data_IF_505240221391
#
_entry.id   IF_505240221391
#
_cell.length_a   1.000
_cell.length_b   1.000
_cell.length_c   1.000
_cell.angle_alpha   90.00
_cell.angle_beta   90.00
_cell.angle_gamma   90.00
#
_symmetry.space_group_name_H-M   'P 1'
#
loop_
_entity.id
_entity.type
_entity.pdbx_description
1 polymer ?
#
# COMPACT_ATOMS: atom_id res chain seq x y z
N UNK A 1 11.46 -5.48 -13.89
CA UNK A 1 10.45 -6.65 -14.93
C UNK A 1 11.51 -6.72 -16.23
N UNK A 2 11.56 -7.81 -16.68
CA UNK A 2 12.06 -8.01 -18.26
C UNK A 2 11.15 -9.12 -18.87
N UNK A 3 10.27 -8.58 -20.03
CA UNK A 3 9.05 -9.92 -20.07
C UNK A 3 9.97 -10.62 -21.60
N UNK A 4 9.97 -11.49 -21.74
CA UNK A 4 10.33 -12.08 -22.88
C UNK A 4 9.49 -11.79 -23.91
N UNK A 5 10.27 -11.11 -25.10
CA UNK A 5 9.70 -11.00 -26.38
C UNK A 5 8.71 -11.76 -27.22
N UNK A 6 8.86 -13.16 -26.90
CA UNK A 6 7.82 -13.60 -27.64
C UNK A 6 6.55 -13.34 -26.74
N UNK A 7 6.41 -13.22 -25.33
CA UNK A 7 5.57 -13.18 -24.72
C UNK A 7 4.73 -11.73 -25.01
N UNK A 8 5.37 -11.08 -25.20
CA UNK A 8 5.34 -9.55 -25.62
C UNK A 8 4.54 -9.49 -26.68
N UNK A 9 5.02 -10.03 -27.93
CA UNK A 9 4.28 -10.31 -28.78
C UNK A 9 3.26 -10.88 -28.75
N UNK A 10 2.60 -11.76 -28.29
CA UNK A 10 1.17 -12.51 -28.17
C UNK A 10 0.33 -12.43 -26.96
N UNK A 11 0.92 -11.21 -26.32
CA UNK A 11 -0.15 -10.37 -25.68
C UNK A 11 -1.24 -9.31 -26.00
N UNK A 12 -2.43 -9.47 -26.16
CA UNK A 12 -3.36 -8.64 -26.50
C UNK A 12 -3.07 -7.47 -26.58
N UNK A 13 -3.85 -6.21 -27.27
CA UNK A 13 -3.44 -5.07 -27.80
C UNK A 13 -3.55 -4.17 -26.65
N UNK A 14 -4.30 -4.48 -25.73
CA UNK A 14 -4.55 -3.61 -24.42
C UNK A 14 -3.44 -3.70 -24.05
N UNK A 15 -3.18 -5.19 -22.97
CA UNK A 15 -1.99 -5.93 -22.49
C UNK A 15 -0.23 -5.48 -22.90
N UNK A 16 -0.35 -5.29 -24.05
CA UNK A 16 0.86 -5.23 -24.70
C UNK A 16 1.85 -3.96 -24.19
N UNK A 17 2.72 -3.89 -23.58
CA UNK A 17 3.52 -3.03 -23.40
C UNK A 17 3.68 -2.13 -24.46
N UNK A 18 3.64 -0.65 -24.57
CA UNK A 18 3.67 0.35 -25.65
C UNK A 18 5.37 1.20 -25.21
N UNK A 19 6.25 0.07 -25.43
CA UNK A 19 8.03 0.53 -25.27
C UNK A 19 7.60 1.87 -26.26
N UNK A 20 7.94 2.59 -26.35
CA UNK A 20 8.45 3.49 -27.37
C UNK A 20 10.03 3.44 -27.71
N UNK A 21 10.55 2.77 -28.89
CA UNK A 21 11.87 2.62 -29.22
C UNK A 21 12.71 4.24 -28.78
N UNK A 22 13.80 4.26 -28.39
CA UNK A 22 14.71 5.51 -28.17
C UNK A 22 15.16 5.80 -29.24
N UNK A 23 14.00 7.06 -29.33
CA UNK A 23 14.36 7.82 -31.33
C UNK A 23 16.04 7.98 -31.26
N UNK A 24 16.43 7.76 -32.22
CA UNK A 24 17.67 8.23 -32.24
C UNK A 24 17.51 10.08 -32.25
N UNK A 25 18.89 10.24 -31.82
CA UNK A 25 18.41 11.84 -31.25
C UNK A 25 18.54 12.68 -32.57
N UNK A 26 17.65 13.71 -33.00
CA UNK A 26 17.50 14.50 -33.73
C UNK A 26 18.25 15.53 -33.17
N UNK A 27 19.85 15.63 -34.19
CA UNK A 27 21.05 16.68 -34.14
C UNK A 27 20.30 17.92 -33.61
N UNK A 28 19.53 18.40 -32.95
CA UNK A 28 19.00 19.77 -33.10
C UNK A 28 20.31 20.77 -32.08
N UNK A 29 20.56 21.83 -33.00
CA UNK A 29 21.36 22.81 -32.30
C UNK A 29 20.41 22.92 -30.83
N UNK A 30 21.12 22.79 -29.89
CA UNK A 30 21.33 22.96 -27.92
C UNK A 30 21.76 24.05 -27.79
N UNK A 31 21.05 25.03 -27.52
CA UNK A 31 22.15 26.03 -26.65
C UNK A 31 22.41 25.52 -25.37
N UNK A 32 23.33 25.92 -25.25
CA UNK A 32 24.13 25.46 -23.76
C UNK A 32 23.99 26.42 -22.85
N UNK A 33 23.64 26.10 -21.50
CA UNK A 33 23.14 26.88 -20.56
C UNK A 33 24.38 27.73 -20.08
N UNK A 34 24.62 29.04 -19.98
CA UNK A 34 25.47 29.51 -19.32
C UNK A 34 25.91 28.86 -17.76
N UNK A 35 27.01 29.48 -16.98
CA UNK A 35 27.26 29.13 -15.65
C UNK A 35 26.20 29.31 -14.79
N UNK A 36 26.13 30.25 -14.57
CA UNK A 36 24.59 30.90 -13.63
C UNK A 36 23.68 30.15 -13.56
N UNK A 37 23.16 29.70 -14.93
CA UNK A 37 21.74 28.81 -15.08
C UNK A 37 21.75 27.11 -15.06
N UNK A 38 22.97 26.86 -15.28
CA UNK A 38 23.79 25.52 -14.56
C UNK A 38 23.58 24.94 -13.18
N UNK A 39 24.38 26.70 -12.78
CA UNK A 39 24.36 26.26 -11.24
C UNK A 39 22.68 26.79 -10.65
N UNK A 40 22.06 27.17 -10.95
CA UNK A 40 20.63 27.32 -10.42
C UNK A 40 20.07 26.02 -10.91
N UNK A 41 19.92 25.57 -12.11
CA UNK A 41 19.53 23.93 -12.58
C UNK A 41 19.91 23.12 -11.60
N UNK A 42 20.99 22.65 -11.13
CA UNK A 42 21.70 22.12 -10.95
C UNK A 42 21.38 22.17 -8.79
N UNK A 43 20.78 22.89 -8.58
CA UNK A 43 20.32 23.17 -7.37
C UNK A 43 18.95 23.15 -7.21
N UNK A 44 17.66 23.69 -8.24
CA UNK A 44 16.61 23.03 -8.59
C UNK A 44 16.44 21.66 -8.43
N UNK A 45 17.50 20.84 -8.94
CA UNK A 45 17.48 19.58 -9.08
C UNK A 45 17.90 18.68 -7.85
N UNK A 46 18.58 19.10 -6.80
CA UNK A 46 19.12 19.22 -5.95
C UNK A 46 17.56 18.83 -4.68
N UNK A 47 17.33 20.15 -4.92
CA UNK A 47 15.74 20.58 -3.87
C UNK A 47 14.32 19.69 -4.20
N UNK A 48 14.81 19.33 -5.38
CA UNK A 48 13.81 18.38 -6.20
C UNK A 48 13.82 17.01 -5.42
N UNK A 49 15.35 16.89 -5.36
CA UNK A 49 15.03 15.20 -4.74
C UNK A 49 15.22 14.98 -3.23
N UNK A 50 15.56 16.06 -2.53
CA UNK A 50 15.15 16.12 -1.01
C UNK A 50 13.26 16.10 -1.07
N UNK A 51 13.44 16.89 -1.68
CA UNK A 51 11.45 17.11 -1.14
C UNK A 51 11.06 15.85 -1.66
N UNK A 52 11.04 15.14 -2.53
CA UNK A 52 10.58 13.79 -3.33
C UNK A 52 11.64 12.83 -2.21
N UNK A 53 12.68 12.80 -1.91
CA UNK A 53 12.44 11.96 -0.71
C UNK A 53 11.90 12.12 0.58
N UNK A 54 11.80 13.02 0.91
CA UNK A 54 11.06 13.53 2.57
C UNK A 54 9.71 12.77 1.95
N UNK A 55 9.02 13.59 1.29
CA UNK A 55 7.29 12.98 0.73
C UNK A 55 7.46 11.24 0.63
N UNK A 56 8.38 10.59 0.03
CA UNK A 56 8.22 9.16 0.04
C UNK A 56 8.51 8.46 1.26
N UNK A 57 9.22 9.16 2.71
CA UNK A 57 9.62 8.88 3.76
C UNK A 57 8.08 9.27 4.76
N UNK A 58 7.64 10.50 4.52
CA UNK A 58 6.33 10.46 4.99
C UNK A 58 5.04 9.44 4.31
N UNK A 59 5.27 9.27 3.42
CA UNK A 59 3.73 7.81 2.77
C UNK A 59 4.42 6.98 3.08
N UNK A 60 5.66 6.21 3.28
CA UNK A 60 5.91 5.04 4.41
C UNK A 60 6.29 4.96 5.65
N UNK A 61 6.11 5.91 6.72
CA UNK A 61 5.60 6.36 7.90
C UNK A 61 4.01 6.23 8.37
N UNK A 62 3.70 7.02 7.37
CA UNK A 62 2.10 6.85 7.15
C UNK A 62 1.47 5.07 7.02
N UNK A 63 2.62 4.65 6.24
CA UNK A 63 1.67 3.19 5.87
C UNK A 63 1.74 2.26 6.89
N UNK A 64 2.83 2.49 7.46
CA UNK A 64 3.84 2.15 8.89
C UNK A 64 2.45 2.39 9.83
N UNK A 65 2.42 3.15 10.35
CA UNK A 65 1.11 4.20 11.76
C UNK A 65 0.15 3.52 10.64
N UNK A 66 -0.64 3.40 9.75
CA UNK A 66 -1.98 3.00 9.36
C UNK A 66 -1.57 1.31 9.74
N UNK A 67 -1.30 0.50 9.27
CA UNK A 67 -0.65 -1.07 9.56
C UNK A 67 -0.89 -1.67 11.30
N UNK A 68 -0.14 -0.49 11.74
CA UNK A 68 -0.32 -1.04 12.97
C UNK A 68 -1.22 -0.59 13.84
N UNK A 69 -2.18 0.50 13.55
CA UNK A 69 -3.31 0.85 14.09
C UNK A 69 -4.56 -0.08 13.56
N UNK A 70 -4.07 -0.96 12.40
CA UNK A 70 -5.51 -1.92 11.97
C UNK A 70 -5.02 -3.04 12.93
N UNK A 71 -3.71 -3.63 12.92
CA UNK A 71 -3.24 -4.55 13.24
C UNK A 71 -4.11 -4.69 14.98
N UNK A 72 -3.83 -3.56 15.60
CA UNK A 72 -4.48 -2.86 17.09
C UNK A 72 -6.30 -3.11 17.12
N UNK A 73 -6.76 -2.91 16.32
CA UNK A 73 -8.16 -2.85 16.20
C UNK A 73 -8.75 -4.44 16.09
N UNK A 74 -7.86 -5.12 14.96
CA UNK A 74 -8.36 -6.34 14.91
C UNK A 74 -7.84 -6.92 15.94
N UNK A 75 -6.64 -6.79 16.82
CA UNK A 75 -6.61 -7.79 18.05
C UNK A 75 -7.67 -7.36 19.16
N UNK A 76 -8.27 -6.02 18.89
CA UNK A 76 -9.23 -5.46 20.48
C UNK A 76 -10.67 -6.30 19.61
N UNK A 77 -10.74 -5.87 18.63
CA UNK A 77 -12.21 -6.73 17.81
C UNK A 77 -12.42 -8.31 17.88
N UNK A 78 -11.12 -9.35 17.77
CA UNK A 78 -11.11 -10.85 18.38
C UNK A 78 -11.57 -10.73 19.85
N UNK A 79 -10.88 -10.21 20.62
CA UNK A 79 -10.61 -9.84 22.28
C UNK A 79 -12.48 -9.65 22.21
N UNK A 80 -13.14 -9.01 21.66
CA UNK A 80 -14.16 -8.31 22.00
C UNK A 80 -15.66 -9.95 21.50
N UNK A 81 -15.13 -10.49 20.57
CA UNK A 81 -15.74 -11.62 19.82
C UNK A 81 -15.76 -12.40 20.82
N UNK A 82 -14.62 -12.98 21.56
CA UNK A 82 -14.44 -14.03 22.20
C UNK A 82 -14.91 -14.05 23.32
N UNK A 83 -15.47 -12.45 23.99
CA UNK A 83 -16.11 -12.13 25.28
C UNK A 83 -17.47 -12.40 24.67
N UNK A 84 -18.15 -11.90 23.60
CA UNK A 84 -19.16 -12.05 23.75
C UNK A 84 -19.38 -13.98 23.28
N UNK A 85 -19.14 -14.52 22.36
CA UNK A 85 -19.29 -15.46 22.85
C UNK A 85 -19.11 -16.25 23.68
N UNK A 86 -18.12 -16.38 25.02
CA UNK A 86 -18.21 -16.41 26.33
C UNK A 86 -19.44 -15.92 27.06
N UNK A 87 -19.75 -14.90 26.80
CA UNK A 87 -21.12 -14.49 27.66
C UNK A 87 -21.86 -15.20 27.07
N UNK A 88 -22.68 -15.18 25.99
CA UNK A 88 -23.27 -16.06 25.16
C UNK A 88 -23.33 -17.67 25.75
N UNK A 89 -22.36 -18.33 25.74
CA UNK A 89 -22.20 -19.63 26.31
C UNK A 89 -22.88 -19.65 27.29
N UNK A 90 -21.83 -19.11 28.39
CA UNK A 90 -22.54 -18.91 29.98
C UNK A 90 -24.18 -18.36 30.39
N UNK A 91 -24.65 -17.79 29.25
CA UNK A 91 -26.02 -17.34 29.13
C UNK A 91 -26.74 -18.88 28.61
N UNK A 92 -26.64 -19.53 27.71
CA UNK A 92 -27.56 -20.45 27.48
C UNK A 92 -26.91 -21.72 27.95
N UNK A 93 -25.95 -21.94 29.28
CA UNK A 93 -25.45 -22.89 29.97
C UNK A 93 -26.52 -22.60 31.42
N UNK A 94 -26.67 -21.43 31.62
CA UNK A 94 -27.44 -21.39 32.74
C UNK A 94 -28.91 -21.71 32.28
N UNK A 95 -29.50 -20.70 31.36
CA UNK A 95 -31.07 -21.50 31.02
C UNK A 95 -31.27 -22.87 31.18
N UNK A 96 -30.38 -23.44 30.41
CA UNK A 96 -30.09 -24.47 30.15
C UNK A 96 -30.44 -25.37 31.54
N UNK A 97 -29.89 -25.14 32.77
CA UNK A 97 -29.22 -26.06 33.59
C UNK A 97 -30.97 -25.80 34.76
N UNK A 98 -31.59 -24.43 34.64
CA UNK A 98 -32.50 -23.58 34.95
C UNK A 98 -33.96 -24.44 34.19
N UNK A 99 -33.72 -24.46 32.86
CA UNK A 99 -34.97 -25.64 32.30
C UNK A 99 -34.81 -26.94 33.16
N UNK A 100 -33.87 -27.46 32.74
CA UNK A 100 -33.40 -29.11 33.25
C UNK A 100 -34.10 -29.21 34.78
N UNK A 101 -33.85 -28.88 35.51
CA UNK A 101 -34.40 -28.57 37.41
C UNK A 101 -35.69 -28.61 37.49
N UNK A 102 -36.67 -27.60 36.27
CA UNK A 102 -37.95 -27.40 36.43
C UNK A 102 -38.70 -28.62 35.91
N UNK A 103 -37.90 -29.63 34.81
CA UNK A 103 -38.54 -30.79 34.31
C UNK A 103 -38.48 -32.17 35.58
N UNK A 104 -37.83 -32.03 36.01
CA UNK A 104 -36.97 -32.90 37.55
C UNK A 104 -38.10 -32.94 38.69
N UNK A 105 -39.35 -31.41 38.90
CA UNK A 105 -40.21 -31.38 39.63
C UNK A 105 -41.57 -31.79 38.78
#
# INVERSE_FOLDING_TARGET
LIIPKKLQKNLPYKDKPKVMALKKKKEKVAVVRDIHESQVASMMKKLKTIYNEKREEERRAKVKRLKDFKKKIEAEEARKLQRQRKMKKDVFRTLSKTESKKTQF
#
